data_IF_394358140252
#
_entry.id   IF_394358140252
#
_cell.length_a   1.000
_cell.length_b   1.000
_cell.length_c   1.000
_cell.angle_alpha   90.00
_cell.angle_beta   90.00
_cell.angle_gamma   90.00
#
_symmetry.space_group_name_H-M   'P 1'
#
loop_
_entity.id
_entity.type
_entity.pdbx_description
1 polymer ?
#
# COMPACT_ATOMS: atom_id res chain seq x y z
N UNK A 1 24.74 -10.01 -49.90
CA UNK A 1 25.73 -10.46 -49.04
C UNK A 1 25.90 -10.35 -47.90
N UNK A 2 25.62 -10.87 -46.61
CA UNK A 2 25.99 -10.56 -45.34
C UNK A 2 25.45 -9.48 -44.60
N UNK A 3 25.24 -9.48 -43.38
CA UNK A 3 24.99 -9.90 -41.89
C UNK A 3 25.58 -8.47 -41.30
N UNK A 4 25.08 -7.77 -40.31
CA UNK A 4 25.10 -7.98 -38.85
C UNK A 4 23.80 -7.32 -38.73
N UNK A 5 22.42 -7.71 -37.64
CA UNK A 5 22.15 -8.32 -36.83
C UNK A 5 22.88 -7.57 -35.54
N UNK A 6 22.14 -6.55 -34.88
CA UNK A 6 22.12 -6.82 -33.19
C UNK A 6 21.09 -6.26 -33.07
N UNK A 7 20.68 -7.42 -32.09
CA UNK A 7 19.48 -7.58 -31.17
C UNK A 7 20.29 -7.00 -30.00
N UNK A 8 19.37 -5.55 -29.85
CA UNK A 8 19.82 -5.39 -28.06
C UNK A 8 18.27 -5.78 -27.69
N UNK A 9 17.83 -6.78 -27.21
CA UNK A 9 17.27 -7.59 -26.57
C UNK A 9 17.26 -6.92 -24.75
N UNK A 10 16.59 -5.76 -24.46
CA UNK A 10 16.83 -5.30 -23.45
C UNK A 10 15.65 -6.21 -22.54
N UNK A 11 16.39 -6.85 -21.23
CA UNK A 11 15.45 -7.25 -20.51
C UNK A 11 14.76 -7.36 -19.33
N UNK A 12 12.93 -7.36 -19.79
CA UNK A 12 11.99 -7.94 -19.08
C UNK A 12 12.64 -7.49 -17.62
N UNK A 13 11.76 -6.14 -17.38
CA UNK A 13 11.13 -5.62 -15.96
C UNK A 13 9.63 -5.41 -16.62
N UNK A 14 9.35 -7.45 -15.66
CA UNK A 14 7.70 -7.57 -15.48
C UNK A 14 7.31 -6.94 -14.26
N UNK A 15 6.94 -5.91 -14.22
CA UNK A 15 6.15 -5.27 -13.69
C UNK A 15 4.92 -6.52 -13.65
N UNK A 16 4.81 -6.91 -12.20
CA UNK A 16 3.32 -8.13 -12.17
C UNK A 16 2.44 -6.61 -11.99
N UNK A 17 1.64 -6.23 -13.61
CA UNK A 17 0.55 -5.35 -13.34
C UNK A 17 -0.03 -6.68 -12.84
N UNK A 18 -1.05 -6.64 -11.90
CA UNK A 18 -2.00 -7.73 -10.64
C UNK A 18 -2.82 -7.40 -11.73
N UNK A 19 -3.36 -8.01 -12.39
CA UNK A 19 -4.49 -8.45 -13.86
C UNK A 19 -5.29 -9.00 -13.04
N UNK A 20 -6.83 -8.85 -12.01
CA UNK A 20 -7.61 -9.34 -11.62
C UNK A 20 -8.56 -8.25 -10.72
N UNK A 21 -9.02 -7.38 -11.75
CA UNK A 21 -9.87 -5.95 -11.36
C UNK A 21 -10.92 -5.74 -12.28
N UNK A 22 -10.97 -6.83 -13.23
CA UNK A 22 -12.31 -6.31 -13.98
C UNK A 22 -13.34 -8.11 -14.01
N UNK A 23 -14.26 -7.39 -13.31
CA UNK A 23 -15.86 -8.31 -12.96
C UNK A 23 -16.51 -7.95 -11.42
N UNK A 24 -16.32 -7.38 -10.62
CA UNK A 24 -16.96 -7.83 -9.46
C UNK A 24 -18.43 -6.56 -9.98
N UNK A 25 -19.67 -6.79 -9.03
CA UNK A 25 -20.73 -5.99 -9.15
C UNK A 25 -20.31 -4.85 -8.27
N UNK A 26 -19.45 -4.47 -7.79
CA UNK A 26 -19.15 -3.41 -6.55
C UNK A 26 -19.20 -2.20 -7.10
N UNK A 27 -19.66 -1.44 -5.74
CA UNK A 27 -19.81 -0.04 -5.88
C UNK A 27 -18.19 0.48 -5.60
N UNK A 28 -17.31 1.53 -6.83
CA UNK A 28 -16.71 2.04 -6.72
C UNK A 28 -16.21 3.06 -5.71
N UNK A 29 -15.18 2.94 -5.31
CA UNK A 29 -14.55 3.80 -3.61
C UNK A 29 -12.95 4.42 -4.33
N UNK A 30 -12.68 5.05 -4.29
CA UNK A 30 -11.35 5.99 -4.15
C UNK A 30 -11.03 6.14 -2.48
N UNK A 31 -9.72 5.76 -2.64
CA UNK A 31 -9.27 5.52 -1.12
C UNK A 31 -7.72 6.20 -1.11
N UNK A 32 -7.56 7.24 -0.57
CA UNK A 32 -6.70 7.94 -0.45
C UNK A 32 -6.14 7.95 1.01
N UNK A 33 -4.49 8.26 1.29
CA UNK A 33 -4.10 8.61 2.48
C UNK A 33 -3.25 9.55 2.76
N UNK A 34 -2.74 10.58 3.63
CA UNK A 34 -2.18 11.66 3.70
C UNK A 34 -1.33 11.22 4.93
N UNK A 35 -0.05 11.09 4.86
CA UNK A 35 1.10 11.11 3.36
C UNK A 35 0.24 9.70 2.41
N UNK A 36 0.44 10.00 1.06
CA UNK A 36 -0.10 8.89 0.01
C UNK A 36 1.09 7.60 -0.12
N UNK A 37 1.05 6.14 -0.90
CA UNK A 37 1.78 5.52 -0.52
C UNK A 37 1.67 4.58 0.22
N UNK A 38 0.49 4.04 1.36
CA UNK A 38 0.18 3.39 2.56
C UNK A 38 -0.34 2.05 1.34
N UNK A 39 0.28 1.22 1.99
CA UNK A 39 -0.63 -0.62 1.55
C UNK A 39 -1.90 -0.40 2.34
N UNK A 40 -2.70 -0.82 1.76
CA UNK A 40 -4.50 -0.76 2.07
C UNK A 40 -4.20 -2.61 1.72
N UNK A 41 -4.47 -3.38 3.05
CA UNK A 41 -5.23 -4.78 2.59
C UNK A 41 -6.58 -4.88 3.15
N UNK A 42 -7.58 -5.19 2.37
CA UNK A 42 -9.21 -5.66 2.78
C UNK A 42 -9.45 -6.99 2.65
N UNK A 43 -9.82 -7.44 3.87
CA UNK A 43 -10.20 -8.31 4.10
C UNK A 43 -11.25 -9.07 2.84
N UNK A 44 -10.58 -10.23 2.52
CA UNK A 44 -11.22 -11.14 1.00
C UNK A 44 -11.14 -10.45 0.05
N UNK A 45 -10.73 -9.38 -0.10
CA UNK A 45 -11.01 -8.41 -1.54
C UNK A 45 -9.41 -8.83 -2.18
N UNK A 46 -8.45 -8.07 -1.31
CA UNK A 46 -7.03 -7.65 -1.91
C UNK A 46 -6.53 -7.00 -1.31
N UNK A 47 -5.31 -6.29 -1.92
CA UNK A 47 -4.50 -5.29 -1.48
C UNK A 47 -4.35 -4.38 -2.71
N UNK A 48 -4.08 -2.67 -2.26
CA UNK A 48 -3.34 -1.37 -2.76
C UNK A 48 -2.93 -1.12 -2.56
N UNK A 49 -2.33 -0.04 -3.09
CA UNK A 49 -1.15 0.86 -2.22
C UNK A 49 -2.17 2.49 -2.81
N UNK A 50 -2.14 3.48 -1.99
CA UNK A 50 -3.11 4.93 -1.91
C UNK A 50 -1.91 5.77 -2.73
N UNK A 51 -2.92 6.24 -3.71
CA UNK A 51 -4.27 6.67 -3.78
C UNK A 51 -4.55 4.68 -5.01
N UNK A 52 -5.52 4.33 -4.12
CA UNK A 52 -6.36 3.49 -5.31
C UNK A 52 -7.56 3.81 -5.24
N UNK A 53 -8.43 2.86 -6.09
CA UNK A 53 -9.75 2.84 -6.84
C UNK A 53 -10.03 1.77 -6.40
N UNK A 54 -10.92 1.06 -5.46
CA UNK A 54 -11.67 -0.24 -4.89
C UNK A 54 -12.88 -0.37 -5.70
N UNK A 55 -13.52 -1.71 -5.55
CA UNK A 55 -14.61 -2.21 -5.54
C UNK A 55 -14.96 -2.83 -4.90
N UNK A 56 -16.22 -2.46 -3.94
CA UNK A 56 -16.94 -3.24 -3.08
C UNK A 56 -18.20 -3.31 -2.88
N UNK A 57 -18.91 -4.98 -2.71
CA UNK A 57 -19.80 -5.21 -2.84
C UNK A 57 -20.90 -4.86 -1.45
N UNK A 58 -20.21 -4.47 -0.74
CA UNK A 58 -20.39 -4.37 1.09
C UNK A 58 -19.46 -3.71 1.93
N UNK A 59 -19.37 -3.10 2.87
CA UNK A 59 -18.68 -2.88 4.06
C UNK A 59 -17.37 -3.89 4.05
N UNK A 60 -15.87 -3.66 3.95
CA UNK A 60 -15.66 -4.08 4.40
C UNK A 60 -14.42 -3.70 5.27
N UNK A 61 -13.77 -4.90 6.08
CA UNK A 61 -12.53 -4.05 6.99
C UNK A 61 -11.49 -3.73 6.22
N UNK A 62 -10.40 -2.64 6.43
CA UNK A 62 -9.04 -2.61 5.81
C UNK A 62 -8.45 -2.61 6.81
N UNK A 63 -7.26 -3.33 6.82
CA UNK A 63 -5.81 -2.65 7.33
C UNK A 63 -4.98 -1.82 6.66
N UNK A 64 -4.49 -0.92 6.92
CA UNK A 64 -3.84 0.40 6.22
C UNK A 64 -2.46 0.54 7.18
N UNK A 65 -1.26 0.42 6.08
CA UNK A 65 -0.08 0.40 7.13
C UNK A 65 0.95 1.31 6.14
N UNK A 66 2.09 1.79 6.35
CA UNK A 66 2.56 3.03 6.26
C UNK A 66 4.23 2.39 6.83
N UNK A 67 5.12 2.38 6.20
CA UNK A 67 5.98 2.64 7.37
C UNK A 67 6.26 4.15 7.77
N UNK A 68 6.68 4.09 9.30
CA UNK A 68 6.75 4.99 9.87
C UNK A 68 5.72 5.85 10.49
N UNK A 69 4.65 4.94 10.11
CA UNK A 69 2.96 5.50 10.74
C UNK A 69 2.14 4.32 11.79
N UNK A 70 1.83 4.22 12.21
CA UNK A 70 0.86 3.97 12.72
C UNK A 70 -0.33 2.97 12.31
N UNK A 71 -0.28 1.43 12.06
CA UNK A 71 -1.17 1.06 11.47
C UNK A 71 -2.68 0.54 12.28
N UNK A 72 -3.43 1.55 11.40
CA UNK A 72 -5.11 1.59 11.37
C UNK A 72 -5.73 0.46 10.50
N UNK A 73 -6.95 0.04 11.37
CA UNK A 73 -8.16 -0.46 10.96
C UNK A 73 -9.38 0.72 10.61
N UNK A 74 -9.54 0.26 9.35
CA UNK A 74 -10.62 1.19 8.53
C UNK A 74 -11.57 0.21 8.36
N UNK A 75 -13.20 0.41 8.49
CA UNK A 75 -14.11 0.30 7.78
C UNK A 75 -14.86 0.27 6.79
N UNK A 76 -14.18 0.44 5.06
CA UNK A 76 -14.46 1.18 4.23
C UNK A 76 -16.07 0.55 3.51
N UNK A 77 -17.00 1.52 3.41
CA UNK A 77 -18.29 1.70 3.17
C UNK A 77 -18.59 2.55 1.54
N UNK A 78 -18.70 1.59 0.69
CA UNK A 78 -18.98 1.98 -0.43
C UNK A 78 -19.74 2.96 -0.70
N UNK A 79 -21.31 2.44 -0.22
CA UNK A 79 -22.44 3.25 -0.06
C UNK A 79 -22.68 4.32 0.31
N UNK A 80 -21.88 4.42 1.65
CA UNK A 80 -21.87 5.57 2.22
C UNK A 80 -21.28 7.26 1.50
N UNK A 81 -20.06 6.59 0.87
CA UNK A 81 -18.90 7.87 0.51
C UNK A 81 -18.47 6.54 -0.97
N UNK A 82 -18.10 8.23 -1.54
CA UNK A 82 -17.44 7.41 -3.09
C UNK A 82 -16.07 7.86 -2.77
N UNK A 83 -15.70 8.64 -2.26
CA UNK A 83 -14.63 8.76 -1.65
C UNK A 83 -13.61 8.64 -0.02
N UNK A 84 -12.81 8.46 0.26
CA UNK A 84 -11.95 8.03 1.72
C UNK A 84 -11.00 8.48 1.83
N UNK A 85 -10.41 9.52 2.70
CA UNK A 85 -9.16 10.12 2.86
C UNK A 85 -9.05 9.69 4.19
N UNK A 86 -7.86 8.60 4.70
CA UNK A 86 -7.14 8.62 6.02
C UNK A 86 -5.83 9.12 5.88
N UNK A 87 -5.92 10.13 7.37
CA UNK A 87 -4.47 10.68 8.00
C UNK A 87 -4.02 9.72 8.09
N UNK A 88 -2.72 9.58 8.41
CA UNK A 88 -1.62 8.77 9.14
C UNK A 88 -1.40 9.58 10.23
N UNK A 89 -1.32 8.75 10.87
CA UNK A 89 -0.27 9.22 12.78
C UNK A 89 1.21 8.59 12.58
N UNK A 90 2.08 9.80 12.73
CA UNK A 90 3.16 9.28 12.58
C UNK A 90 3.63 8.28 13.76
N UNK A 91 4.67 7.05 14.02
CA UNK A 91 4.25 6.27 14.58
C UNK A 91 5.18 6.45 15.94
N UNK A 92 6.25 7.85 16.25
CA UNK A 92 7.39 8.16 16.65
C UNK A 92 8.12 7.25 17.37
N UNK A 93 9.41 7.22 16.76
CA UNK A 93 10.62 6.91 17.46
C UNK A 93 10.63 6.76 18.69
N UNK A 94 10.46 5.74 19.55
CA UNK A 94 10.48 5.32 21.08
C UNK A 94 12.17 5.97 20.97
N UNK A 95 12.22 6.79 21.89
CA UNK A 95 13.74 7.62 21.93
C UNK A 95 14.32 6.66 23.29
N UNK A 96 14.30 5.34 23.24
CA UNK A 96 15.19 4.78 24.45
C UNK A 96 16.22 3.73 23.59
N UNK A 97 16.81 4.71 23.25
CA UNK A 97 18.62 4.82 22.74
C UNK A 97 19.25 4.23 23.95
N UNK A 98 18.96 2.92 24.90
CA UNK A 98 20.04 2.78 26.19
C UNK A 98 21.16 3.20 26.02
N UNK A 99 21.62 4.27 26.14
CA UNK A 99 22.73 4.92 26.47
C UNK A 99 23.28 3.68 27.71
N UNK A 100 23.48 3.31 27.67
CA UNK A 100 24.33 1.90 28.69
C UNK A 100 25.54 2.91 28.46
N UNK A 101 26.38 3.18 29.32
CA UNK A 101 27.99 3.42 29.17
C UNK A 101 28.55 2.12 29.42
N UNK A 102 28.98 1.80 28.35
CA UNK A 102 29.90 0.90 28.36
C UNK A 102 31.38 1.08 29.65
N UNK A 103 31.61 0.08 30.56
CA UNK A 103 32.48 0.60 31.61
C UNK A 103 33.42 0.78 31.16
N UNK A 104 34.30 1.94 31.77
CA UNK A 104 35.66 2.12 31.37
C UNK A 104 36.68 0.75 31.97
N UNK A 105 37.34 -0.57 31.52
CA UNK A 105 37.94 -0.95 31.87
C UNK A 105 39.92 -0.37 32.12
N UNK A 106 39.65 -0.35 33.69
CA UNK A 106 40.69 -0.45 34.37
C UNK A 106 42.19 -0.82 34.10
#
# INVERSE_FOLDING_TARGET
MKKTLVLFTFVLLGGCQTMNFLGGAGDKLNLQTDPPGALVEIEGVGSCETPCTIRLDSPQKARIAKAGFVTQYVVLNPSARKEVVVPLELAAASDEVDATALPELD
#
